data_IF_517401789267
#
_entry.id   IF_517401789267
#
_cell.length_a   1.000
_cell.length_b   1.000
_cell.length_c   1.000
_cell.angle_alpha   90.00
_cell.angle_beta   90.00
_cell.angle_gamma   90.00
#
_symmetry.space_group_name_H-M   'P 1'
#
loop_
_entity.id
_entity.type
_entity.pdbx_description
1 polymer ?
#
# COMPACT_ATOMS: atom_id res chain seq x y z
N UNK A 1 -7.07 21.62 -48.42
CA UNK A 1 -7.72 21.82 -47.49
C UNK A 1 -8.19 20.96 -46.73
N UNK A 2 -7.85 19.59 -47.02
CA UNK A 2 -6.78 18.88 -46.13
C UNK A 2 -6.85 18.07 -44.84
N UNK A 3 -7.83 16.88 -44.93
CA UNK A 3 -8.09 16.05 -43.65
C UNK A 3 -6.51 15.99 -42.95
N UNK A 4 -5.39 15.86 -43.49
CA UNK A 4 -4.72 16.09 -42.22
C UNK A 4 -4.48 17.24 -41.78
N UNK A 5 -4.93 18.63 -42.09
CA UNK A 5 -4.36 19.77 -41.13
C UNK A 5 -5.88 19.34 -40.41
N UNK A 6 -6.75 19.35 -40.47
CA UNK A 6 -7.66 18.57 -39.63
C UNK A 6 -7.52 17.95 -38.47
N UNK A 7 -6.72 16.69 -38.83
CA UNK A 7 -6.16 15.87 -37.84
C UNK A 7 -5.18 16.33 -36.74
N UNK A 8 -4.42 17.23 -37.46
CA UNK A 8 -3.29 17.77 -36.54
C UNK A 8 -4.01 18.73 -35.97
N UNK A 9 -4.70 19.36 -36.07
CA UNK A 9 -5.15 20.80 -35.76
C UNK A 9 -6.56 20.18 -34.43
N UNK A 10 -7.05 19.03 -34.64
CA UNK A 10 -7.55 18.18 -33.54
C UNK A 10 -6.84 18.36 -32.20
N UNK A 11 -5.54 17.01 -32.57
CA UNK A 11 -4.52 16.87 -31.84
C UNK A 11 -3.93 17.83 -31.06
N UNK A 12 -3.37 18.72 -31.81
CA UNK A 12 -3.20 19.80 -31.26
C UNK A 12 -3.85 20.78 -30.33
N UNK A 13 -4.99 20.98 -30.34
CA UNK A 13 -5.93 21.70 -29.46
C UNK A 13 -6.23 20.43 -28.75
N UNK A 14 -6.49 18.95 -28.54
CA UNK A 14 -6.58 18.43 -27.39
C UNK A 14 -5.40 18.41 -26.68
N UNK A 15 -4.16 18.64 -27.26
CA UNK A 15 -3.39 18.61 -26.08
C UNK A 15 -2.81 20.06 -25.48
N UNK A 16 -3.37 20.76 -26.26
CA UNK A 16 -3.41 22.10 -25.28
C UNK A 16 -4.63 22.51 -24.10
N UNK A 17 -5.67 22.07 -24.27
CA UNK A 17 -6.67 21.47 -23.41
C UNK A 17 -5.87 20.43 -22.30
N UNK A 18 -5.49 19.31 -22.52
CA UNK A 18 -4.45 18.74 -21.80
C UNK A 18 -3.71 18.82 -21.13
N UNK A 19 -2.79 20.04 -21.39
CA UNK A 19 -1.91 20.43 -20.69
C UNK A 19 -2.26 21.40 -19.35
N UNK A 20 -3.51 22.72 -20.31
CA UNK A 20 -4.21 23.69 -19.39
C UNK A 20 -4.79 23.00 -18.22
N UNK A 21 -5.76 21.58 -18.24
CA UNK A 21 -6.17 21.05 -17.07
C UNK A 21 -5.11 20.75 -15.75
N UNK A 22 -3.31 20.27 -16.82
CA UNK A 22 -2.69 19.65 -16.18
C UNK A 22 -2.50 20.58 -15.09
N UNK A 23 -2.04 21.84 -15.85
CA UNK A 23 -1.19 22.86 -15.12
C UNK A 23 -2.44 23.89 -13.94
N UNK A 24 -3.36 23.74 -14.50
CA UNK A 24 -4.27 24.79 -13.91
C UNK A 24 -5.06 24.24 -12.93
N UNK A 25 -5.49 22.55 -12.56
CA UNK A 25 -6.33 21.72 -11.98
C UNK A 25 -5.56 20.41 -11.14
N UNK A 26 -5.09 20.11 -12.02
CA UNK A 26 -4.19 18.91 -11.24
C UNK A 26 -3.12 18.82 -10.69
N UNK A 27 -2.27 19.97 -10.52
CA UNK A 27 -1.17 20.31 -9.91
C UNK A 27 -1.29 19.69 -8.28
N UNK A 28 -2.31 19.63 -7.82
CA UNK A 28 -1.97 19.24 -6.27
C UNK A 28 -1.76 17.99 -5.99
N UNK A 29 -2.96 17.39 -6.98
CA UNK A 29 -3.09 15.56 -6.51
C UNK A 29 -1.74 14.98 -7.26
N UNK A 30 -0.91 15.61 -8.49
CA UNK A 30 -0.07 14.98 -9.00
C UNK A 30 1.14 15.42 -7.96
N UNK A 31 1.01 16.85 -7.17
CA UNK A 31 2.49 16.78 -6.55
C UNK A 31 2.58 15.89 -4.97
N UNK A 32 0.53 15.49 -4.24
CA UNK A 32 0.75 14.62 -3.43
C UNK A 32 1.37 13.51 -3.69
N UNK A 33 1.08 12.87 -5.39
CA UNK A 33 1.66 11.48 -5.89
C UNK A 33 3.01 11.10 -5.91
N UNK A 34 3.62 12.34 -6.28
CA UNK A 34 5.35 12.48 -6.31
C UNK A 34 5.57 12.64 -4.68
N UNK A 35 5.33 13.10 -4.00
CA UNK A 35 5.60 13.61 -2.08
C UNK A 35 5.64 11.72 -2.07
N UNK A 36 4.08 10.98 -1.91
CA UNK A 36 4.48 9.65 -1.73
C UNK A 36 5.43 8.39 -2.38
N UNK A 37 5.87 8.89 -3.71
CA UNK A 37 6.25 8.11 -4.24
C UNK A 37 8.22 8.66 -3.98
N UNK A 38 8.44 9.74 -3.30
CA UNK A 38 9.85 10.45 -3.12
C UNK A 38 10.05 9.99 -1.46
N UNK A 39 8.72 9.54 -0.98
CA UNK A 39 8.97 9.01 0.49
C UNK A 39 9.05 7.76 0.84
N UNK A 40 8.06 6.72 -0.23
CA UNK A 40 7.77 5.62 -0.39
C UNK A 40 8.94 4.84 -0.72
N UNK A 41 9.18 5.31 -1.32
CA UNK A 41 10.55 4.40 -2.14
C UNK A 41 12.25 4.13 -1.30
N UNK A 42 12.52 5.29 -0.60
CA UNK A 42 13.94 5.40 0.12
C UNK A 42 13.02 4.41 1.14
N UNK A 43 12.05 4.86 2.27
CA UNK A 43 11.29 4.04 3.31
C UNK A 43 11.27 2.71 3.04
N UNK A 44 10.79 1.97 2.18
CA UNK A 44 10.46 0.63 1.79
C UNK A 44 11.74 -0.22 1.54
N UNK A 45 12.95 1.18 0.80
CA UNK A 45 14.59 0.38 0.51
C UNK A 45 14.95 -0.24 1.39
N UNK A 46 14.76 1.32 2.68
CA UNK A 46 15.48 1.08 3.97
C UNK A 46 14.79 -0.33 4.56
N UNK A 47 13.95 -0.39 5.25
CA UNK A 47 13.06 -2.21 5.06
C UNK A 47 13.83 -3.26 4.31
N UNK A 48 13.94 -3.65 3.07
CA UNK A 48 14.55 -4.37 2.43
C UNK A 48 15.98 -4.63 2.84
N UNK A 49 16.84 -3.34 2.83
CA UNK A 49 18.35 -3.42 3.34
C UNK A 49 18.43 -3.61 4.84
N UNK A 50 17.91 -3.37 5.97
CA UNK A 50 17.86 -3.29 7.05
C UNK A 50 17.51 -5.31 7.30
N UNK A 51 16.23 -5.42 6.86
CA UNK A 51 15.97 -7.12 7.54
C UNK A 51 16.51 -8.09 6.41
N UNK A 52 17.51 -7.72 5.05
CA UNK A 52 18.08 -8.64 4.72
C UNK A 52 18.70 -9.69 5.27
N UNK A 53 19.79 -9.03 6.27
CA UNK A 53 20.48 -10.56 6.94
C UNK A 53 20.09 -10.07 8.38
N UNK A 54 18.54 -10.30 8.63
CA UNK A 54 17.90 -10.85 9.97
C UNK A 54 17.28 -12.22 10.03
N UNK A 55 17.65 -13.08 11.02
CA UNK A 55 17.24 -14.69 11.04
C UNK A 55 15.82 -14.66 10.64
N UNK A 56 15.55 -15.44 9.05
CA UNK A 56 14.49 -15.25 8.67
C UNK A 56 12.81 -16.26 9.47
N UNK A 57 12.34 -15.64 10.19
CA UNK A 57 11.31 -16.13 10.44
C UNK A 57 10.57 -15.53 9.95
N UNK A 58 8.78 -16.05 10.39
CA UNK A 58 7.90 -15.89 9.97
C UNK A 58 7.77 -14.25 9.44
N UNK A 59 7.71 -13.39 10.90
CA UNK A 59 7.24 -12.19 10.97
C UNK A 59 8.55 -11.38 10.01
N UNK A 60 10.07 -11.52 9.34
CA UNK A 60 10.45 -10.94 9.00
C UNK A 60 10.11 -11.37 7.71
N UNK A 61 9.62 -12.43 7.64
CA UNK A 61 9.30 -12.84 6.00
C UNK A 61 8.22 -11.75 5.77
N UNK A 62 7.52 -11.34 6.60
CA UNK A 62 5.54 -10.93 6.28
C UNK A 62 6.24 -9.15 5.91
N UNK A 63 7.08 -8.76 6.73
CA UNK A 63 7.95 -7.65 6.50
C UNK A 63 8.24 -7.22 4.93
N UNK A 64 9.32 -7.86 4.77
CA UNK A 64 10.37 -8.39 3.69
C UNK A 64 8.81 -7.75 2.38
N UNK A 65 8.49 -8.95 2.54
CA UNK A 65 7.09 -9.08 0.98
C UNK A 65 6.27 -7.57 1.42
N UNK A 66 5.96 -7.72 2.64
CA UNK A 66 5.25 -6.16 2.35
C UNK A 66 6.40 -4.63 2.00
N UNK A 67 7.26 -4.23 2.40
CA UNK A 67 8.19 -3.95 1.54
C UNK A 67 8.45 -3.88 0.00
N UNK A 68 8.66 -5.22 -0.50
CA UNK A 68 8.37 -5.29 -1.71
C UNK A 68 7.41 -5.09 -2.59
N UNK A 69 6.17 -5.51 -2.05
CA UNK A 69 4.85 -5.14 -2.92
C UNK A 69 4.42 -3.93 -2.51
N UNK A 70 4.61 -2.55 -1.86
CA UNK A 70 4.95 -1.46 -1.38
C UNK A 70 5.71 -0.54 -2.35
N UNK A 71 7.11 -1.14 -2.65
CA UNK A 71 7.84 -0.89 -3.51
C UNK A 71 7.27 -0.83 -5.32
N UNK A 72 6.66 -2.38 -5.29
CA UNK A 72 6.35 -2.50 -6.88
C UNK A 72 4.94 -1.53 -6.67
N UNK A 73 3.84 -1.02 -6.00
CA UNK A 73 2.95 -0.01 -6.30
C UNK A 73 3.53 1.25 -6.21
N UNK A 74 4.66 1.62 -5.54
CA UNK A 74 5.05 2.55 -5.81
C UNK A 74 5.92 2.55 -6.93
N UNK A 75 6.67 1.83 -7.93
CA UNK A 75 7.30 1.68 -9.22
C UNK A 75 6.16 1.87 -10.22
N UNK A 76 5.21 1.13 -9.89
CA UNK A 76 4.03 0.55 -11.13
C UNK A 76 2.60 1.16 -10.96
N UNK A 77 2.26 1.35 -9.85
CA UNK A 77 0.59 1.74 -9.35
C UNK A 77 0.49 3.31 -9.37
N UNK A 78 1.84 3.77 -8.41
CA UNK A 78 1.62 5.45 -8.26
C UNK A 78 2.02 6.30 -9.93
N UNK A 79 2.99 5.65 -10.61
CA UNK A 79 3.39 5.73 -12.07
C UNK A 79 2.09 5.97 -13.10
N UNK A 80 1.79 4.85 -13.23
CA UNK A 80 0.62 4.74 -14.05
C UNK A 80 -0.76 5.90 -13.67
N UNK A 81 -1.04 6.50 -12.35
CA UNK A 81 -2.00 7.22 -11.96
C UNK A 81 -1.60 8.48 -12.07
N UNK A 82 -0.31 8.52 -12.07
CA UNK A 82 0.51 10.13 -12.80
C UNK A 82 0.46 10.12 -14.37
N UNK A 83 0.51 9.34 -14.54
CA UNK A 83 0.27 8.87 -16.80
C UNK A 83 -0.76 8.95 -16.86
N UNK A 84 -1.99 8.50 -15.77
CA UNK A 84 -3.76 8.96 -16.33
C UNK A 84 -4.07 10.77 -16.05
N UNK A 85 -3.06 11.00 -15.18
CA UNK A 85 -3.06 12.78 -14.34
C UNK A 85 -2.76 13.42 -16.06
N UNK A 86 -1.31 13.16 -16.49
CA UNK A 86 -0.55 13.96 -17.51
C UNK A 86 -1.39 13.97 -18.74
N UNK A 87 -1.90 12.48 -19.17
CA UNK A 87 -2.91 12.07 -20.27
C UNK A 87 -4.35 12.26 -20.44
N UNK A 88 -5.19 13.27 -19.27
CA UNK A 88 -6.06 13.21 -18.98
C UNK A 88 -7.26 13.62 -19.82
N UNK A 89 -6.85 13.86 -21.13
CA UNK A 89 -7.82 13.93 -22.64
C UNK A 89 -7.08 13.21 -23.07
N UNK A 90 -6.50 12.36 -23.34
CA UNK A 90 -5.62 11.47 -24.30
C UNK A 90 -5.47 10.28 -24.48
N UNK A 91 -6.95 10.09 -23.97
CA UNK A 91 -7.06 8.32 -23.35
C UNK A 91 -8.35 7.98 -25.00
N UNK A 92 -8.12 7.86 -26.23
CA UNK A 92 -8.34 7.41 -27.14
C UNK A 92 -8.33 5.66 -27.03
N UNK A 93 -7.55 5.03 -26.56
CA UNK A 93 -7.24 3.48 -26.73
C UNK A 93 -7.75 2.70 -25.40
N UNK A 94 -8.60 2.21 -25.92
CA UNK A 94 -9.35 1.08 -24.21
C UNK A 94 -8.79 0.14 -23.88
N UNK A 95 -7.47 -0.12 -24.53
CA UNK A 95 -6.76 -1.08 -23.93
C UNK A 95 -5.86 0.04 -22.86
N UNK A 96 -5.07 0.87 -23.70
CA UNK A 96 -4.59 1.93 -22.67
C UNK A 96 -5.09 2.60 -21.38
N UNK A 97 -6.77 2.41 -21.38
CA UNK A 97 -7.54 3.21 -20.19
C UNK A 97 -7.95 1.76 -19.31
N UNK A 98 -7.99 0.82 -20.12
CA UNK A 98 -7.77 -0.69 -19.07
C UNK A 98 -6.55 -0.94 -18.14
N UNK A 99 -5.83 -0.73 -18.78
CA UNK A 99 -4.45 -0.46 -18.45
C UNK A 99 -3.81 -0.10 -17.04
N UNK A 100 -4.21 1.35 -17.32
CA UNK A 100 -3.80 2.35 -16.59
C UNK A 100 -4.52 2.37 -15.38
N UNK A 101 -6.11 2.20 -15.67
CA UNK A 101 -7.46 1.37 -14.27
C UNK A 101 -6.67 0.25 -13.65
N UNK A 102 -6.65 -0.78 -14.13
CA UNK A 102 -5.88 -2.08 -14.19
C UNK A 102 -4.31 -1.82 -12.77
N UNK A 103 -3.67 -1.07 -13.54
CA UNK A 103 -2.47 -0.84 -13.41
C UNK A 103 -2.32 -0.03 -11.45
N UNK A 104 -3.37 0.90 -11.41
CA UNK A 104 -4.27 1.32 -10.02
C UNK A 104 -4.58 0.67 -9.32
N UNK A 105 -5.25 -0.72 -9.30
CA UNK A 105 -5.59 -1.93 -8.54
C UNK A 105 -4.69 -3.17 -8.69
N UNK A 106 -3.60 -2.79 -9.69
CA UNK A 106 -2.67 -4.50 -10.04
C UNK A 106 -1.62 -3.73 -9.16
N UNK A 107 -1.77 -4.11 -7.75
CA UNK A 107 -0.77 -5.55 -6.93
C UNK A 107 -1.31 -6.23 -6.37
N UNK A 108 -1.88 -7.02 -7.14
CA UNK A 108 -2.59 -8.57 -5.82
C UNK A 108 -1.17 -8.89 -5.59
N UNK A 109 -0.94 -9.28 -4.40
CA UNK A 109 0.23 -9.58 -4.08
C UNK A 109 0.74 -11.02 -4.44
N UNK A 110 2.07 -10.68 -5.45
CA UNK A 110 2.90 -12.06 -5.69
C UNK A 110 3.92 -12.32 -4.39
N UNK A 111 3.22 -12.70 -3.61
CA UNK A 111 3.51 -13.66 -2.55
C UNK A 111 4.56 -14.95 -2.76
N UNK A 112 5.66 -14.61 -3.20
CA UNK A 112 7.21 -15.33 -3.57
C UNK A 112 7.75 -15.24 -2.34
N UNK A 113 7.77 -16.61 -1.70
CA UNK A 113 8.51 -16.83 -0.18
C UNK A 113 7.71 -16.77 1.33
N UNK A 114 6.65 -17.36 1.00
CA UNK A 114 6.25 -17.85 2.68
C UNK A 114 5.76 -19.32 2.80
N UNK A 115 6.66 -20.40 3.07
CA UNK A 115 6.11 -21.59 3.12
C UNK A 115 5.67 -21.91 4.65
N UNK A 116 4.38 -21.58 4.59
CA UNK A 116 3.54 -22.70 5.74
C UNK A 116 2.17 -22.49 4.64
N UNK A 117 2.21 -24.39 3.99
CA UNK A 117 1.19 -24.17 2.99
C UNK A 117 -0.11 -23.87 3.02
N UNK A 118 -0.65 -23.70 4.42
CA UNK A 118 -1.87 -23.20 4.74
C UNK A 118 -1.97 -21.75 4.64
N UNK A 119 -0.75 -21.13 4.90
CA UNK A 119 -0.83 -19.36 4.61
C UNK A 119 -0.78 -19.17 2.72
N UNK A 120 0.06 -20.11 2.39
CA UNK A 120 0.10 -19.52 0.85
C UNK A 120 -1.39 -19.75 0.16
N UNK A 121 -1.87 -20.93 0.99
CA UNK A 121 -2.99 -21.63 -0.09
C UNK A 121 -4.33 -20.26 0.64
N UNK A 122 -4.20 -19.39 1.70
CA UNK A 122 -4.80 -18.72 2.01
C UNK A 122 -4.67 -17.21 1.27
N UNK A 123 -3.52 -17.02 0.90
CA UNK A 123 -2.98 -15.55 0.87
C UNK A 123 -3.26 -15.90 -1.41
N UNK A 124 -3.60 -16.74 -2.23
CA UNK A 124 -3.88 -17.40 -3.09
C UNK A 124 -5.46 -16.99 -3.12
N UNK A 125 -6.23 -17.48 -2.09
CA UNK A 125 -7.45 -17.20 -2.03
C UNK A 125 -7.80 -15.60 -1.93
N UNK A 126 -6.90 -15.06 -1.40
CA UNK A 126 -7.08 -13.16 -1.14
C UNK A 126 -6.93 -12.71 -2.58
N UNK A 127 -5.70 -13.07 -3.03
CA UNK A 127 -5.49 -12.36 -4.63
C UNK A 127 -6.41 -12.74 -5.13
N UNK A 128 -7.12 -13.86 -5.54
CA UNK A 128 -8.34 -14.42 -6.90
C UNK A 128 -9.97 -13.47 -6.28
N UNK A 129 -10.32 -13.70 -5.04
CA UNK A 129 -11.07 -12.57 -4.27
C UNK A 129 -10.98 -11.11 -5.02
N UNK A 130 -9.53 -10.66 -4.74
CA UNK A 130 -9.51 -9.96 -4.94
C UNK A 130 -9.60 -9.19 -6.24
N UNK A 131 -8.63 -10.32 -7.49
CA UNK A 131 -8.49 -10.01 -9.28
C UNK A 131 -10.37 -10.05 -9.32
N UNK A 132 -11.02 -11.40 -8.76
CA UNK A 132 -12.37 -11.20 -8.69
C UNK A 132 -13.37 -10.00 -8.58
N UNK A 133 -13.29 -9.26 -7.34
CA UNK A 133 -13.35 -7.95 -7.35
C UNK A 133 -13.22 -6.82 -8.12
N UNK A 134 -12.21 -6.88 -8.83
CA UNK A 134 -11.42 -5.97 -9.75
C UNK A 134 -12.04 -6.12 -11.40
N UNK A 135 -12.30 -7.11 -11.48
CA UNK A 135 -12.56 -7.46 -12.80
C UNK A 135 -13.79 -6.43 -13.49
N UNK A 136 -14.86 -6.42 -13.00
CA UNK A 136 -16.25 -5.91 -13.49
C UNK A 136 -15.88 -4.07 -13.60
N UNK A 137 -14.82 -3.54 -12.73
CA UNK A 137 -14.30 -2.33 -12.87
C UNK A 137 -13.42 -2.04 -14.46
N UNK A 138 -12.61 -3.27 -14.50
CA UNK A 138 -12.20 -3.16 -15.72
C UNK A 138 -12.97 -3.25 -17.11
N UNK A 139 -13.42 -4.09 -16.94
CA UNK A 139 -14.42 -4.71 -17.74
C UNK A 139 -15.78 -3.33 -18.76
N UNK A 140 -16.17 -2.54 -17.67
CA UNK A 140 -16.66 -1.00 -17.72
C UNK A 140 -15.65 0.14 -18.13
N UNK A 141 -14.50 -0.05 -17.67
CA UNK A 141 -13.02 0.55 -18.44
C UNK A 141 -13.37 1.27 -19.47
N UNK A 142 -13.90 2.80 -20.23
CA UNK A 142 -13.77 3.16 -21.64
C UNK A 142 -13.44 3.95 -21.80
N UNK A 143 -12.68 4.92 -22.71
CA UNK A 143 -12.74 6.12 -23.08
C UNK A 143 -13.80 6.90 -23.03
N UNK A 144 -14.47 7.64 -22.19
CA UNK A 144 -15.49 8.82 -22.56
C UNK A 144 -15.09 9.77 -23.23
N UNK A 145 -15.72 9.93 -24.43
CA UNK A 145 -15.94 11.48 -25.04
C UNK A 145 -16.50 12.28 -24.24
N UNK A 146 -15.48 13.81 -24.26
CA UNK A 146 -15.88 14.55 -23.51
C UNK A 146 -16.38 15.16 -24.45
N UNK A 147 -17.50 15.94 -24.81
CA UNK A 147 -17.39 16.94 -26.40
C UNK A 147 -17.16 18.43 -25.73
N UNK A 148 -16.86 19.00 -26.97
CA UNK A 148 -17.03 20.44 -26.84
C UNK A 148 -15.58 20.77 -25.99
N UNK A 149 -13.95 20.73 -26.33
CA UNK A 149 -13.44 20.75 -25.59
C UNK A 149 -12.84 22.72 -26.11
N UNK A 150 -13.37 22.97 -27.59
CA UNK A 150 -13.17 24.21 -28.17
C UNK A 150 -12.92 23.57 -29.40
N UNK A 151 -13.50 24.40 -30.61
CA UNK A 151 -13.88 24.26 -31.83
C UNK A 151 -14.03 23.13 -32.78
N UNK A 152 -15.23 22.40 -31.46
CA UNK A 152 -15.56 21.05 -32.03
C UNK A 152 -14.93 20.20 -31.67
N UNK A 153 -14.02 19.86 -30.84
CA UNK A 153 -12.41 18.97 -30.56
C UNK A 153 -13.38 18.20 -29.16
N UNK A 154 -13.28 16.98 -29.84
CA UNK A 154 -13.57 15.83 -28.47
C UNK A 154 -12.26 15.65 -28.07
N UNK A 155 -12.40 15.74 -26.45
CA UNK A 155 -11.33 14.87 -25.31
C UNK A 155 -12.05 13.59 -24.76
N UNK A 156 -10.88 12.91 -24.94
CA UNK A 156 -10.79 11.42 -24.44
C UNK A 156 -10.56 10.76 -23.09
N UNK A 157 -11.13 10.96 -22.42
CA UNK A 157 -11.18 10.86 -20.23
C UNK A 157 -11.10 9.27 -20.12
N UNK A 158 -10.31 8.63 -19.47
CA UNK A 158 -10.71 7.38 -18.79
C UNK A 158 -11.00 6.98 -17.71
N UNK A 159 -12.41 6.35 -17.93
CA UNK A 159 -13.59 6.59 -16.92
C UNK A 159 -14.09 5.41 -16.57
N UNK A 160 -14.49 4.49 -15.63
CA UNK A 160 -15.52 3.61 -14.95
C UNK A 160 -16.85 4.00 -15.24
N UNK A 161 -17.27 4.02 -17.00
CA UNK A 161 -18.50 4.52 -17.24
C UNK A 161 -19.20 3.24 -17.44
N UNK A 162 -20.38 2.94 -16.19
CA UNK A 162 -21.70 2.08 -16.95
C UNK A 162 -22.64 3.10 -17.26
N UNK A 163 -22.55 3.01 -18.87
CA UNK A 163 -23.55 4.17 -19.34
C UNK A 163 -24.85 3.72 -19.92
N UNK A 164 -24.97 1.77 -19.52
CA UNK A 164 -25.93 2.01 -19.70
C UNK A 164 -26.73 1.39 -18.48
N UNK A 165 -25.97 1.78 -17.70
CA UNK A 165 -26.50 0.82 -16.12
C UNK A 165 -26.24 1.50 -14.95
N UNK A 166 -26.36 2.89 -14.68
CA UNK A 166 -25.96 3.89 -13.84
C UNK A 166 -26.40 3.36 -12.06
N UNK A 167 -27.39 2.54 -12.14
CA UNK A 167 -28.43 1.53 -10.87
C UNK A 167 -27.26 0.45 -10.62
N UNK A 168 -26.77 -0.12 -11.68
CA UNK A 168 -25.37 -1.11 -11.36
C UNK A 168 -24.20 -0.49 -10.51
N UNK A 169 -23.69 0.12 -11.25
CA UNK A 169 -22.39 0.80 -11.17
C UNK A 169 -22.86 1.28 -9.29
N UNK A 170 -23.89 1.02 -9.01
CA UNK A 170 -24.13 2.09 -7.85
C UNK A 170 -24.48 0.82 -6.41
N UNK A 171 -24.86 -0.24 -7.31
CA UNK A 171 -25.28 -1.32 -6.50
C UNK A 171 -24.01 -2.23 -6.30
N UNK A 172 -22.66 -1.83 -7.35
CA UNK A 172 -21.65 -2.46 -7.31
C UNK A 172 -20.36 -1.63 -6.33
N UNK A 173 -20.67 -0.24 -6.30
CA UNK A 173 -20.43 0.34 -5.32
C UNK A 173 -20.73 0.44 -4.25
N UNK A 174 -21.59 0.19 -3.24
CA UNK A 174 -22.59 0.06 -2.18
C UNK A 174 -22.12 -1.90 -1.37
N UNK A 175 -21.98 -2.60 -2.44
CA UNK A 175 -21.41 -3.70 -3.08
C UNK A 175 -19.73 -3.84 -2.20
N UNK A 176 -19.17 -3.21 -2.35
CA UNK A 176 -17.46 -2.66 -2.34
C UNK A 176 -17.52 -1.81 -1.21
N UNK A 177 -18.01 -1.25 -0.83
CA UNK A 177 -18.20 -0.24 0.20
C UNK A 177 -19.11 -1.03 1.69
N UNK A 178 -19.52 -2.14 1.29
CA UNK A 178 -20.02 -3.08 2.67
C UNK A 178 -19.40 -3.64 2.92
N UNK A 179 -18.42 -4.65 1.72
CA UNK A 179 -16.92 -5.25 1.83
C UNK A 179 -15.94 -4.70 2.81
N UNK A 180 -15.78 -3.62 2.38
CA UNK A 180 -14.74 -2.66 3.16
C UNK A 180 -15.19 -2.52 4.81
N UNK A 181 -16.20 -2.58 4.92
CA UNK A 181 -16.94 -2.20 6.20
C UNK A 181 -16.95 -3.56 7.20
N UNK A 182 -17.50 -4.63 6.17
CA UNK A 182 -17.54 -5.96 6.77
C UNK A 182 -15.75 -6.07 7.68
N UNK A 183 -14.44 -6.18 6.32
CA UNK A 183 -13.32 -6.56 6.55
C UNK A 183 -12.53 -6.04 7.38
N UNK A 184 -12.81 -4.21 8.02
CA UNK A 184 -12.62 -3.02 8.81
C UNK A 184 -13.16 -4.02 10.33
N UNK A 185 -14.82 -4.26 10.46
CA UNK A 185 -15.27 -4.60 11.29
C UNK A 185 -14.43 -5.93 11.95
N UNK A 186 -14.31 -6.86 11.16
CA UNK A 186 -13.88 -8.16 11.69
C UNK A 186 -12.48 -7.89 11.69
N UNK A 187 -11.50 -7.34 11.01
CA UNK A 187 -10.59 -6.92 12.12
C UNK A 187 -9.93 -6.09 13.34
N UNK A 188 -11.10 -5.29 13.21
CA UNK A 188 -11.42 -4.73 14.96
C UNK A 188 -11.96 -5.32 15.68
N UNK A 189 -12.70 -6.51 15.62
CA UNK A 189 -13.07 -7.37 16.33
C UNK A 189 -11.75 -8.22 17.21
N UNK A 190 -11.03 -8.88 15.87
CA UNK A 190 -9.98 -9.44 16.16
C UNK A 190 -8.79 -8.73 16.71
N UNK A 191 -8.94 -7.91 16.13
CA UNK A 191 -7.66 -6.81 17.30
C UNK A 191 -8.28 -6.86 18.59
N UNK A 192 -9.55 -6.22 19.52
CA UNK A 192 -10.34 -6.50 20.31
C UNK A 192 -10.40 -7.94 21.01
N UNK A 193 -10.45 -8.78 20.52
CA UNK A 193 -9.96 -9.96 20.99
C UNK A 193 -8.71 -10.38 21.43
N UNK A 194 -7.63 -10.18 20.32
CA UNK A 194 -5.81 -10.60 20.35
C UNK A 194 -5.79 -9.19 21.31
N UNK A 195 -5.95 -8.23 21.84
CA UNK A 195 -6.13 -7.56 22.71
C UNK A 195 -6.23 -7.85 24.05
N UNK A 196 -7.32 -8.44 24.70
CA UNK A 196 -7.96 -9.21 25.66
C UNK A 196 -6.96 -10.30 25.75
N UNK A 197 -6.95 -11.14 25.19
CA UNK A 197 -5.93 -12.58 25.32
C UNK A 197 -4.51 -12.11 25.65
N UNK A 198 -4.44 -11.16 25.13
CA UNK A 198 -2.51 -10.72 25.42
C UNK A 198 -2.64 -9.68 27.17
N UNK A 199 -4.26 -8.77 27.58
CA UNK A 199 -4.13 -8.30 28.34
C UNK A 199 -4.52 -9.51 29.80
N UNK A 200 -5.19 -10.20 29.18
CA UNK A 200 -5.48 -11.53 30.17
C UNK A 200 -4.00 -12.23 30.85
N UNK A 201 -3.78 -12.76 29.51
CA UNK A 201 -1.81 -13.36 29.67
C UNK A 201 -1.24 -12.81 30.72
N UNK A 202 -1.28 -11.46 30.61
CA UNK A 202 -0.45 -10.36 31.17
C UNK A 202 -0.56 -10.52 32.79
N UNK A 203 -2.40 -10.35 33.10
CA UNK A 203 -2.89 -10.54 34.15
C UNK A 203 -2.42 -11.65 34.97
N UNK A 204 -2.49 -13.01 34.39
CA UNK A 204 -2.48 -14.27 35.07
C UNK A 204 -0.84 -14.14 35.48
N UNK A 205 0.12 -13.51 34.14
CA UNK A 205 1.38 -13.76 34.34
C UNK A 205 1.71 -12.84 35.89
N UNK A 206 1.53 -11.52 35.63
CA UNK A 206 1.88 -10.74 36.94
C UNK A 206 1.27 -11.29 38.41
N UNK A 207 0.54 -12.06 38.19
CA UNK A 207 0.11 -12.70 39.42
C UNK A 207 1.04 -14.19 39.82
N UNK A 208 1.75 -14.48 38.51
CA UNK A 208 2.34 -15.86 38.88
C UNK A 208 4.12 -15.60 38.62
N UNK A 209 4.49 -14.23 38.42
CA UNK A 209 6.03 -14.49 37.90
C UNK A 209 6.69 -13.30 38.88
N UNK A 210 7.25 -14.48 40.02
CA UNK A 210 8.56 -13.62 40.44
C UNK A 210 9.77 -14.76 40.03
N UNK A 211 9.31 -15.29 39.23
CA UNK A 211 10.61 -16.50 38.87
C UNK A 211 10.85 -15.77 37.05
N UNK A 212 12.20 -16.10 36.15
CA UNK A 212 12.87 -15.83 35.57
C UNK A 212 12.57 -16.22 34.31
N UNK A 213 12.56 -15.28 33.08
CA UNK A 213 12.99 -16.02 31.76
C UNK A 213 12.00 -16.20 30.80
N UNK A 214 10.95 -15.57 30.70
CA UNK A 214 10.07 -15.27 29.28
C UNK A 214 9.84 -13.93 28.86
N UNK A 215 10.85 -13.43 29.09
CA UNK A 215 10.31 -11.76 28.47
C UNK A 215 10.19 -11.42 27.44
N UNK A 216 11.25 -11.98 26.68
CA UNK A 216 11.49 -12.11 25.03
C UNK A 216 10.72 -12.06 24.30
N UNK A 217 9.86 -13.48 23.97
CA UNK A 217 8.90 -13.84 23.18
C UNK A 217 7.54 -12.92 23.27
N UNK A 218 7.15 -12.71 24.84
CA UNK A 218 5.62 -12.00 24.62
C UNK A 218 5.95 -10.75 24.31
N UNK A 219 7.30 -9.56 24.71
CA UNK A 219 7.58 -8.49 24.10
C UNK A 219 7.29 -8.28 22.52
N UNK A 220 7.82 -9.27 21.77
CA UNK A 220 7.93 -9.49 20.53
C UNK A 220 6.18 -9.22 19.94
N UNK A 221 5.53 -10.53 20.91
CA UNK A 221 4.59 -10.52 20.73
C UNK A 221 3.52 -9.15 20.43
N UNK A 222 3.80 -8.36 21.49
CA UNK A 222 2.99 -7.19 21.44
C UNK A 222 3.14 -6.32 20.45
N UNK A 223 4.25 -6.18 20.29
CA UNK A 223 5.30 -5.02 19.37
C UNK A 223 4.45 -6.12 17.98
N UNK A 224 4.30 -7.42 17.52
CA UNK A 224 3.36 -7.66 16.30
C UNK A 224 2.01 -6.89 16.93
N UNK A 225 1.21 -7.41 17.44
CA UNK A 225 0.28 -6.88 17.36
C UNK A 225 0.00 -5.48 17.49
N UNK A 226 0.62 -5.01 17.62
CA UNK A 226 1.00 -2.97 17.64
C UNK A 226 0.91 -2.44 16.38
N UNK A 227 1.84 -3.27 15.56
CA UNK A 227 2.31 -2.96 14.30
C UNK A 227 1.16 -3.48 13.49
N UNK A 228 0.36 -4.68 13.46
CA UNK A 228 -0.96 -4.93 12.73
C UNK A 228 -2.01 -4.18 13.09
N UNK A 229 -2.24 -3.30 14.40
CA UNK A 229 -3.14 -2.80 14.64
C UNK A 229 -3.02 -1.01 13.82
N UNK A 230 -1.67 -0.96 13.66
CA UNK A 230 -1.59 0.38 13.13
C UNK A 230 -1.58 0.54 11.86
N UNK A 231 -1.22 -0.65 11.41
CA UNK A 231 -0.88 -0.78 9.82
C UNK A 231 -2.52 -1.00 9.46
N UNK A 232 -3.43 -1.60 10.17
CA UNK A 232 -4.99 -1.68 9.51
C UNK A 232 -5.91 -0.48 10.10
N UNK A 233 -5.24 0.00 10.80
CA UNK A 233 -5.89 1.67 11.45
C UNK A 233 -5.44 2.54 9.98
N UNK A 234 -4.14 2.69 9.53
CA UNK A 234 -3.61 3.35 8.52
C UNK A 234 -4.78 2.74 6.93
N UNK A 235 -4.72 1.65 6.91
CA UNK A 235 -5.69 1.17 5.94
C UNK A 235 -6.84 1.67 6.02
N UNK A 236 -7.37 1.32 7.16
CA UNK A 236 -9.15 1.92 7.01
C UNK A 236 -8.99 3.41 6.68
N UNK A 237 -8.07 4.24 7.57
CA UNK A 237 -8.80 6.13 7.57
C UNK A 237 -7.89 6.25 6.33
N UNK A 238 -7.06 5.63 5.18
CA UNK A 238 -6.81 5.77 4.15
C UNK A 238 -7.59 5.39 3.24
N UNK A 239 -8.66 4.35 2.95
CA UNK A 239 -9.06 4.11 2.23
C UNK A 239 -10.47 4.80 2.50
N UNK A 240 -11.15 5.15 3.50
CA UNK A 240 -12.52 5.65 4.01
C UNK A 240 -12.41 7.05 2.73
N UNK A 241 -11.73 8.05 2.47
CA UNK A 241 -12.04 9.25 1.77
C UNK A 241 -12.39 8.79 0.41
N UNK A 242 -11.59 7.66 -0.18
CA UNK A 242 -12.09 6.79 -1.86
C UNK A 242 -13.58 6.69 -1.35
N UNK A 243 -14.04 5.86 -0.81
CA UNK A 243 -15.05 5.43 -0.43
C UNK A 243 -16.32 6.72 -0.68
N UNK A 244 -16.04 7.65 0.39
CA UNK A 244 -16.69 8.63 0.80
C UNK A 244 -16.82 9.37 -0.90
N UNK A 245 -15.90 9.76 -1.47
CA UNK A 245 -15.53 10.75 -2.53
C UNK A 245 -16.44 9.73 -3.86
N UNK A 246 -16.37 8.62 -4.00
CA UNK A 246 -17.22 7.84 -4.67
C UNK A 246 -18.75 7.96 -5.00
N UNK A 247 -19.15 8.01 -3.65
CA UNK A 247 -20.37 8.37 -3.36
C UNK A 247 -20.62 10.05 -3.40
N UNK A 248 -19.67 10.48 -2.86
CA UNK A 248 -20.37 12.26 -3.18
C UNK A 248 -19.88 12.95 -4.28
N UNK A 249 -19.55 12.13 -5.26
CA UNK A 249 -18.89 13.19 -6.43
C UNK A 249 -19.98 12.51 -7.68
N UNK A 250 -21.30 11.17 -7.37
CA UNK A 250 -21.81 11.10 -8.36
C UNK A 250 -23.02 12.01 -9.14
N UNK A 251 -23.10 12.47 -10.41
CA UNK A 251 -23.61 13.30 -10.99
C UNK A 251 -23.68 14.92 -10.43
N UNK A 252 -22.07 15.29 -10.22
CA UNK A 252 -21.51 16.36 -9.80
C UNK A 252 -20.69 16.52 -11.39
N UNK A 253 -20.98 18.01 -11.81
CA UNK A 253 -19.96 18.37 -13.11
C UNK A 253 -19.15 18.83 -12.37
N UNK A 254 -17.38 17.95 -12.60
CA UNK A 254 -16.65 18.46 -12.26
C UNK A 254 -15.84 19.66 -13.34
N UNK A 255 -16.46 20.34 -13.75
CA UNK A 255 -15.92 21.44 -14.83
C UNK A 255 -16.81 22.32 -13.63
N UNK A 256 -18.02 22.46 -13.14
CA UNK A 256 -18.11 23.49 -11.93
C UNK A 256 -17.61 23.55 -10.62
N UNK A 257 -16.76 22.34 -10.25
CA UNK A 257 -16.38 23.00 -9.02
C UNK A 257 -14.70 23.83 -8.80
N UNK A 258 -14.58 24.52 -7.64
CA UNK A 258 -13.58 25.25 -7.63
C UNK A 258 -12.48 23.99 -7.55
N UNK A 259 -11.26 25.02 -7.53
CA UNK A 259 -10.30 24.37 -7.69
C UNK A 259 -9.91 23.54 -6.24
N UNK A 260 -10.24 24.18 -5.58
CA UNK A 260 -9.53 23.76 -3.90
C UNK A 260 -10.63 22.45 -3.88
N UNK A 261 -11.86 22.08 -3.95
CA UNK A 261 -12.30 20.84 -3.67
C UNK A 261 -12.49 20.18 -5.17
N UNK A 262 -12.44 20.09 -6.04
CA UNK A 262 -11.86 19.26 -7.63
C UNK A 262 -10.32 19.09 -6.81
N UNK A 263 -8.99 19.54 -6.37
CA UNK A 263 -8.10 18.65 -5.72
C UNK A 263 -8.36 17.98 -4.57
N UNK A 264 -9.07 18.48 -3.55
CA UNK A 264 -9.26 17.63 -2.59
C UNK A 264 -10.41 16.14 -3.25
N UNK A 265 -11.27 16.40 -4.13
CA UNK A 265 -11.26 14.76 -4.32
C UNK A 265 -10.84 13.98 -5.59
N UNK A 266 -9.94 14.35 -6.25
CA UNK A 266 -8.85 13.75 -6.68
C UNK A 266 -7.59 13.38 -5.38
N UNK A 267 -7.30 14.19 -4.83
CA UNK A 267 -6.78 13.46 -3.93
C UNK A 267 -7.15 12.37 -2.98
N UNK A 268 -8.50 12.34 -2.42
CA UNK A 268 -9.35 11.73 -1.74
C UNK A 268 -9.74 10.07 -2.83
N UNK A 269 -9.71 10.77 -4.35
CA UNK A 269 -9.66 9.15 -4.63
C UNK A 269 -8.49 8.08 -4.63
N UNK A 270 -7.34 8.86 -3.92
CA UNK A 270 -5.88 8.60 -4.42
C UNK A 270 -5.19 8.29 -2.83
N UNK A 271 -6.52 8.57 -1.66
CA UNK A 271 -5.64 8.05 -0.60
C UNK A 271 -5.19 6.85 -0.22
N UNK A 272 -5.98 5.82 -0.69
CA UNK A 272 -5.40 4.80 -0.46
C UNK A 272 -4.05 4.45 -0.23
N UNK A 273 -3.14 5.36 -1.42
CA UNK A 273 -1.85 4.95 -1.50
C UNK A 273 -1.22 5.60 -0.31
N UNK A 274 -1.43 5.76 0.27
CA UNK A 274 -0.83 6.40 1.57
C UNK A 274 -0.63 5.26 2.45
N UNK A 275 -1.31 3.75 2.31
CA UNK A 275 -0.83 2.61 3.01
C UNK A 275 0.40 2.15 2.57
N UNK A 276 0.78 2.43 1.14
CA UNK A 276 2.09 2.04 0.95
C UNK A 276 3.00 2.65 1.43
N UNK A 277 2.85 3.77 1.69
CA UNK A 277 4.52 4.59 2.36
C UNK A 277 4.01 4.81 3.63
N UNK A 278 3.18 4.40 4.66
CA UNK A 278 3.02 5.00 5.94
C UNK A 278 4.11 3.26 6.55
N UNK A 279 4.30 2.08 6.15
CA UNK A 279 4.70 0.96 6.92
C UNK A 279 6.51 1.46 7.56
N UNK A 280 7.16 2.32 6.62
CA UNK A 280 8.52 2.54 7.38
C UNK A 280 8.46 3.43 8.60
N UNK A 281 7.22 4.15 8.69
CA UNK A 281 6.78 4.84 9.57
C UNK A 281 6.18 4.45 11.07
N UNK A 282 5.81 3.08 10.30
CA UNK A 282 4.57 2.50 11.57
C UNK A 282 6.20 0.97 12.55
N UNK A 283 7.34 1.37 11.13
CA UNK A 283 8.42 0.07 12.06
C UNK A 283 9.37 1.18 12.67
N UNK A 284 9.42 2.60 12.33
CA UNK A 284 10.41 3.09 13.01
C UNK A 284 9.63 3.78 14.43
N UNK A 285 8.07 3.44 14.48
CA UNK A 285 7.33 4.19 15.90
C UNK A 285 7.73 2.93 16.72
N UNK A 286 7.32 1.72 16.21
CA UNK A 286 7.17 0.51 17.04
C UNK A 286 8.33 -0.40 17.10
N UNK A 287 9.58 -0.14 16.29
CA UNK A 287 10.29 -1.42 16.20
C UNK A 287 11.95 -0.83 16.49
N UNK A 288 12.00 -0.52 18.04
CA UNK A 288 13.20 0.02 18.65
C UNK A 288 14.43 -0.18 17.60
N UNK A 289 14.86 -1.86 17.01
CA UNK A 289 15.76 -2.39 16.24
C UNK A 289 15.86 -1.64 15.01
N UNK A 290 14.74 -1.52 14.33
CA UNK A 290 15.27 -1.12 13.15
C UNK A 290 15.24 0.77 13.05
N UNK A 291 14.87 1.33 14.36
CA UNK A 291 15.32 2.94 14.41
C UNK A 291 16.87 2.80 14.27
N UNK A 292 17.64 1.79 15.58
CA UNK A 292 18.70 1.96 15.76
C UNK A 292 19.57 1.45 14.35
N UNK A 293 19.04 0.31 13.44
CA UNK A 293 19.79 0.02 12.49
C UNK A 293 19.75 1.35 11.10
N UNK A 294 18.53 1.97 11.29
CA UNK A 294 17.91 3.39 10.31
C UNK A 294 18.66 4.25 10.57
N UNK A 295 19.11 4.48 11.62
CA UNK A 295 20.38 6.03 12.34
C UNK A 295 21.21 5.73 11.81
N UNK A 296 22.04 4.08 12.05
CA UNK A 296 23.27 3.80 11.40
C UNK A 296 23.29 4.13 10.09
N UNK A 297 22.73 3.97 9.28
CA UNK A 297 22.00 3.92 7.45
C UNK A 297 22.64 5.16 7.46
N UNK A 298 22.10 6.28 7.98
CA UNK A 298 22.30 7.58 8.10
C UNK A 298 23.09 8.80 8.99
N UNK A 299 23.73 8.30 9.67
CA UNK A 299 24.74 8.42 10.01
C UNK A 299 26.07 8.23 9.91
N UNK A 300 26.52 7.20 8.80
CA UNK A 300 27.60 6.99 8.02
C UNK A 300 28.91 6.80 9.33
N UNK A 301 27.62 6.42 10.63
CA UNK A 301 28.96 5.16 11.72
C UNK A 301 28.84 3.54 10.73
N UNK A 302 30.51 3.61 10.26
CA UNK A 302 30.70 1.92 10.19
C UNK A 302 30.11 1.12 11.28
N UNK A 303 29.34 0.68 11.51
CA UNK A 303 29.68 -0.40 12.34
C UNK A 303 30.35 -1.61 11.92
N UNK A 304 31.58 -1.66 12.18
CA UNK A 304 32.27 -2.74 12.43
C UNK A 304 31.88 -4.04 12.97
N UNK A 305 31.47 -4.91 12.16
CA UNK A 305 30.64 -6.51 12.30
C UNK A 305 31.66 -7.42 13.06
N UNK A 306 32.02 -6.71 14.12
CA UNK A 306 33.00 -7.92 14.69
C UNK A 306 32.95 -7.35 16.62
N UNK A 307 32.21 -7.69 17.19
CA UNK A 307 32.32 -7.90 18.89
C UNK A 307 30.93 -8.33 18.92
N UNK A 308 30.16 -9.68 18.47
CA UNK A 308 29.09 -10.54 19.00
C UNK A 308 29.20 -11.86 18.89
N UNK A 309 30.54 -12.06 18.29
CA UNK A 309 30.67 -13.95 18.11
C UNK A 309 32.22 -14.01 19.09
N UNK A 310 31.61 -13.74 20.51
CA UNK A 310 33.28 -13.92 21.11
C UNK A 310 32.61 -14.52 22.22
N UNK A 311 31.41 -14.81 22.70
CA UNK A 311 30.78 -15.06 24.01
C UNK A 311 29.72 -16.55 24.19
N UNK A 312 29.75 -16.90 22.70
CA UNK A 312 29.15 -18.67 23.29
C UNK A 312 30.01 -19.84 23.00
N UNK A 313 31.95 -19.27 22.68
CA UNK A 313 32.58 -20.55 22.42
C UNK A 313 33.50 -20.88 24.00
N UNK A 314 33.67 -19.43 24.84
CA UNK A 314 34.06 -20.08 26.07
C UNK A 314 33.36 -20.93 27.54
N UNK A 315 32.41 -21.33 27.19
CA UNK A 315 31.76 -21.86 28.26
C UNK A 315 31.79 -23.32 27.75
N UNK A 316 32.13 -23.48 26.51
CA UNK A 316 31.79 -25.36 25.61
C UNK A 316 34.04 -25.80 26.40
N UNK A 317 34.57 -25.03 26.42
CA UNK A 317 35.76 -25.67 26.70
C UNK A 317 35.99 -25.69 27.59
N UNK A 318 35.47 -25.14 28.70
CA UNK A 318 35.58 -25.27 30.33
C UNK A 318 35.05 -26.52 30.86
N UNK A 319 33.72 -26.79 29.96
CA UNK A 319 33.05 -28.10 30.93
C UNK A 319 33.78 -29.53 29.86
N UNK A 320 34.77 -29.48 29.11
CA UNK A 320 35.33 -30.23 28.50
C UNK A 320 36.48 -31.14 29.51
N UNK A 321 37.09 -30.56 29.99
CA UNK A 321 38.42 -30.82 30.81
C UNK A 321 38.33 -31.22 32.17
N UNK A 322 37.63 -31.29 32.35
CA UNK A 322 36.52 -31.91 34.10
C UNK A 322 35.77 -33.33 34.30
N UNK A 323 36.18 -33.91 33.12
CA UNK A 323 35.60 -35.28 32.97
C UNK A 323 36.62 -36.68 32.74
N UNK A 324 37.86 -36.07 32.44
CA UNK A 324 38.83 -37.27 32.25
C UNK A 324 40.10 -37.40 32.99
N UNK A 325 39.64 -37.48 34.51
CA UNK A 325 40.44 -38.19 35.35
C UNK A 325 39.90 -38.40 37.12
N UNK A 326 40.15 -40.13 37.15
CA UNK A 326 39.64 -41.09 37.76
C UNK A 326 38.79 -41.83 37.54
N UNK A 327 39.09 -43.00 37.14
CA UNK A 327 38.87 -44.34 37.42
C UNK A 327 40.13 -45.11 36.30
N UNK A 328 40.88 -45.50 37.72
CA UNK A 328 41.88 -47.04 37.73
C UNK A 328 42.47 -47.15 39.66
#
# INVERSE_FOLDING_TARGET
MDINNTIITDFLTRNFYNDVIVRERLVAPIVYLVILLVIGLPGNISILIIYKNYNKNVYIKIIWTIAVLDLVFCLIGIPFNLSRMFNYYNFKSLTSCQIVVDSGNVCYPLRRQITLKNVSYFIGICCAIGVALGIPQIAVSQPFAETDLGNNVTGYTCSVAWKDSPQAWKNYNVFLTFLFLLYTSLLFILYIMIGRTIHQQNKKRKSELHNLQSGRSTIHSHKMTKIAITVSAVFALSSLPLYINEWATKGLDENNLDLFTFSLLKIAQRSYLINHVANPFIYATFDKGFRKQLVNIFSCKTTDKDHDKGQSDTESSTRKLSTSVTVT
#
